data_IF_748438256214
#
_entry.id   IF_748438256214
#
_cell.length_a   1.000
_cell.length_b   1.000
_cell.length_c   1.000
_cell.angle_alpha   90.00
_cell.angle_beta   90.00
_cell.angle_gamma   90.00
#
_symmetry.space_group_name_H-M   'P 1'
#
loop_
_entity.id
_entity.type
_entity.pdbx_description
1 polymer ?
#
# COMPACT_ATOMS: atom_id res chain seq x y z
N UNK A 1 -8.93 -23.83 -1.70
CA UNK A 1 -9.53 -23.16 -0.26
C UNK A 1 -9.07 -21.41 -0.58
N UNK A 2 -9.78 -20.66 0.12
CA UNK A 2 -9.54 -19.27 -0.01
C UNK A 2 -8.49 -18.82 1.16
N UNK A 3 -7.89 -17.77 0.74
CA UNK A 3 -6.58 -17.51 1.66
C UNK A 3 -7.38 -16.98 3.09
N UNK A 4 -6.67 -17.96 4.01
CA UNK A 4 -7.70 -17.07 5.74
C UNK A 4 -7.31 -15.76 5.82
N UNK A 5 -6.76 -14.98 4.96
CA UNK A 5 -6.22 -13.63 5.37
C UNK A 5 -5.93 -13.16 4.12
N UNK A 6 -5.27 -11.35 4.22
CA UNK A 6 -4.82 -11.08 2.90
C UNK A 6 -4.22 -9.89 3.50
N UNK A 7 -2.79 -9.99 3.10
CA UNK A 7 -1.64 -9.51 4.05
C UNK A 7 -1.04 -8.03 2.94
N UNK A 8 -1.19 -6.86 3.07
CA UNK A 8 -1.46 -5.58 2.45
C UNK A 8 0.15 -5.08 2.91
N UNK A 9 1.45 -4.22 2.21
CA UNK A 9 1.93 -3.74 2.82
C UNK A 9 1.93 -2.41 1.67
N UNK A 10 1.61 -0.92 2.36
CA UNK A 10 0.85 0.19 1.99
C UNK A 10 2.64 0.72 2.52
N UNK A 11 3.39 1.19 1.16
CA UNK A 11 4.30 2.10 1.20
C UNK A 11 4.47 3.77 0.36
N UNK A 12 5.30 4.57 1.13
CA UNK A 12 5.29 5.94 0.34
C UNK A 12 6.41 6.68 1.45
N UNK A 13 6.05 8.06 1.03
CA UNK A 13 6.65 9.24 1.66
C UNK A 13 5.94 9.82 3.01
N UNK A 14 6.29 10.37 3.89
CA UNK A 14 5.74 11.34 4.63
C UNK A 14 4.55 12.52 4.01
N UNK A 15 3.66 12.14 4.09
CA UNK A 15 2.54 13.54 3.67
C UNK A 15 1.53 12.80 2.44
N UNK A 16 1.87 11.61 2.35
CA UNK A 16 0.52 10.70 1.15
C UNK A 16 -0.26 10.65 2.41
N UNK A 17 -0.58 10.76 3.65
CA UNK A 17 -2.18 10.52 4.34
C UNK A 17 -2.16 8.90 4.74
N UNK A 18 -1.17 8.29 4.52
CA UNK A 18 -0.78 6.54 4.95
C UNK A 18 -1.27 6.36 6.38
N UNK A 19 -1.19 7.22 7.38
CA UNK A 19 -2.20 7.12 8.58
C UNK A 19 -3.39 8.02 8.78
N UNK A 20 -4.19 8.69 7.54
CA UNK A 20 -5.46 8.53 8.00
C UNK A 20 -6.13 7.14 6.98
N UNK A 21 -5.35 6.98 6.11
CA UNK A 21 -6.10 5.68 5.18
C UNK A 21 -6.21 4.95 5.61
N UNK A 22 -4.89 4.22 6.66
CA UNK A 22 -5.12 3.08 7.53
C UNK A 22 -5.91 3.16 8.96
N UNK A 23 -6.13 4.45 9.56
CA UNK A 23 -7.34 4.24 10.16
C UNK A 23 -9.03 3.97 9.19
N UNK A 24 -9.03 5.07 8.58
CA UNK A 24 -10.24 4.82 7.37
C UNK A 24 -10.50 3.64 7.23
N UNK A 25 -9.48 3.44 6.77
CA UNK A 25 -9.67 1.09 6.39
C UNK A 25 -9.82 0.35 7.56
N UNK A 26 -9.70 0.86 8.87
CA UNK A 26 -9.71 -0.26 9.43
C UNK A 26 -11.19 -0.06 10.44
N UNK A 27 -11.90 1.01 10.38
CA UNK A 27 -13.38 2.04 10.52
C UNK A 27 -14.12 1.16 9.14
N UNK A 28 -13.74 1.35 8.56
CA UNK A 28 -14.43 0.60 7.02
C UNK A 28 -14.61 -0.62 7.16
N UNK A 29 -13.50 -1.66 6.88
CA UNK A 29 -13.69 -3.11 7.18
C UNK A 29 -14.71 -3.39 8.40
N UNK A 30 -14.22 -2.46 9.66
CA UNK A 30 -15.13 -3.49 10.90
C UNK A 30 -16.38 -3.01 10.40
N UNK A 31 -16.96 -2.09 9.98
CA UNK A 31 -18.49 -1.94 9.16
C UNK A 31 -18.70 -3.06 8.14
N UNK A 32 -17.83 -3.35 7.70
CA UNK A 32 -18.21 -4.16 6.53
C UNK A 32 -17.96 -5.95 6.81
N UNK A 33 -17.79 -6.13 8.30
CA UNK A 33 -18.12 -7.23 8.95
C UNK A 33 -16.15 -7.88 8.83
N UNK A 34 -15.10 -7.26 8.41
CA UNK A 34 -13.60 -7.66 8.57
C UNK A 34 -13.12 -7.45 9.42
N UNK A 35 -11.72 -8.37 9.89
CA UNK A 35 -10.69 -7.49 11.26
C UNK A 35 -10.13 -7.27 10.10
N UNK A 36 -9.40 -5.83 10.52
CA UNK A 36 -8.14 -5.28 10.40
C UNK A 36 -7.29 -5.09 11.08
N UNK A 37 -6.19 -5.23 11.24
CA UNK A 37 -4.85 -5.37 12.17
C UNK A 37 -4.03 -4.57 11.44
N UNK A 38 -3.53 -3.55 12.24
CA UNK A 38 -2.49 -2.64 10.97
C UNK A 38 -1.17 -1.75 12.09
N UNK A 39 0.02 -1.79 11.63
CA UNK A 39 1.23 -0.62 11.78
C UNK A 39 1.18 -0.23 11.29
N UNK A 40 1.64 0.73 11.48
CA UNK A 40 2.45 2.50 10.90
C UNK A 40 3.75 2.88 11.10
N UNK A 41 4.90 2.00 10.44
CA UNK A 41 6.25 2.43 10.33
C UNK A 41 6.50 4.17 10.12
N UNK A 42 7.21 5.01 10.79
CA UNK A 42 7.88 6.32 10.30
C UNK A 42 9.31 6.42 10.35
N UNK A 43 9.65 6.26 9.05
CA UNK A 43 11.57 6.71 9.16
C UNK A 43 11.81 7.91 10.29
N UNK A 44 12.67 8.42 10.77
CA UNK A 44 12.84 9.44 11.51
C UNK A 44 13.33 10.70 10.76
N UNK A 45 13.30 10.79 9.44
CA UNK A 45 13.77 11.99 8.63
C UNK A 45 12.48 13.24 8.87
N UNK A 46 13.20 14.27 8.81
CA UNK A 46 12.35 15.46 9.67
C UNK A 46 11.31 16.00 8.15
N UNK A 47 11.55 15.52 6.66
CA UNK A 47 10.60 15.37 5.80
C UNK A 47 10.79 14.03 4.98
N UNK A 48 9.91 14.01 3.99
CA UNK A 48 10.29 12.73 3.06
C UNK A 48 10.52 11.77 3.33
N UNK A 49 10.75 11.42 4.87
CA UNK A 49 10.83 9.65 5.72
C UNK A 49 10.30 8.98 5.06
N UNK A 50 10.30 7.46 4.52
CA UNK A 50 9.82 6.68 4.70
C UNK A 50 9.15 6.11 5.50
N UNK A 51 7.51 5.95 5.22
CA UNK A 51 6.44 5.86 5.93
C UNK A 51 5.79 4.09 5.29
N UNK A 52 5.53 3.04 6.04
CA UNK A 52 4.81 2.06 5.35
C UNK A 52 4.29 2.08 6.54
N UNK A 53 2.71 1.16 6.00
CA UNK A 53 1.85 0.39 6.77
C UNK A 53 1.51 -1.48 6.35
N UNK A 54 1.76 -1.64 7.57
CA UNK A 54 1.96 -3.37 7.18
C UNK A 54 -0.11 -4.01 8.20
N UNK A 55 -0.74 -4.15 6.60
CA UNK A 55 -2.37 -4.25 6.85
C UNK A 55 -2.52 -5.38 6.67
N UNK A 56 -3.08 -6.47 7.32
CA UNK A 56 -3.78 -7.74 7.26
C UNK A 56 -4.89 -7.57 7.31
N UNK A 57 -6.08 -7.98 6.62
CA UNK A 57 -7.49 -8.15 6.11
C UNK A 57 -7.92 -9.46 6.61
N UNK A 58 -8.85 -9.75 7.48
CA UNK A 58 -9.54 -11.32 7.52
C UNK A 58 -11.01 -10.92 7.80
N UNK A 59 -11.38 -12.06 7.27
CA UNK A 59 -12.92 -12.60 7.54
C UNK A 59 -13.58 -12.49 9.36
N UNK A 60 -14.49 -11.81 8.80
CA UNK A 60 -15.23 -11.87 10.42
C UNK A 60 -14.88 -12.99 11.57
N UNK A 61 -15.22 -14.30 10.84
CA UNK A 61 -15.11 -16.01 10.78
C UNK A 61 -14.01 -16.22 11.93
N UNK A 62 -12.95 -15.27 11.09
CA UNK A 62 -11.82 -15.69 11.85
C UNK A 62 -11.89 -15.22 13.21
N UNK A 63 -10.85 -16.48 14.25
CA UNK A 63 -10.90 -16.16 15.67
C UNK A 63 -9.54 -15.65 15.84
N UNK A 64 -9.83 -15.59 16.85
CA UNK A 64 -8.24 -15.38 18.05
C UNK A 64 -7.83 -13.91 17.14
N UNK A 65 -7.96 -13.19 16.36
CA UNK A 65 -7.79 -11.99 15.57
C UNK A 65 -6.66 -11.32 16.58
N UNK A 66 -7.71 -10.67 17.64
CA UNK A 66 -6.73 -9.92 18.46
C UNK A 66 -5.08 -10.45 19.02
N UNK A 67 -5.12 -11.39 18.55
CA UNK A 67 -3.71 -12.15 19.80
C UNK A 67 -2.76 -12.70 17.96
N UNK A 68 -2.86 -11.82 16.98
CA UNK A 68 -2.21 -12.28 15.76
C UNK A 68 -0.98 -10.49 16.02
N UNK A 69 -0.08 -11.08 15.50
CA UNK A 69 0.77 -9.55 14.81
C UNK A 69 -0.02 -8.93 13.60
N UNK A 70 0.31 -7.53 13.31
CA UNK A 70 0.33 -7.24 12.59
C UNK A 70 1.36 -7.26 11.02
N UNK A 71 2.44 -7.41 11.43
CA UNK A 71 3.72 -7.68 11.27
C UNK A 71 3.73 -8.67 10.28
N UNK A 72 4.39 -8.42 9.02
CA UNK A 72 3.97 -9.16 7.98
C UNK A 72 5.92 -9.97 7.38
N UNK A 73 5.58 -11.25 7.48
CA UNK A 73 6.60 -11.55 7.24
C UNK A 73 7.08 -11.64 5.76
N UNK A 74 8.94 -11.38 5.47
CA UNK A 74 9.35 -11.66 4.00
C UNK A 74 8.82 -12.97 3.02
N UNK A 75 8.56 -12.51 2.04
CA UNK A 75 8.01 -13.09 0.65
C UNK A 75 6.60 -13.93 1.06
N UNK A 76 5.48 -13.21 2.17
CA UNK A 76 4.12 -14.24 1.93
C UNK A 76 3.33 -12.41 1.92
N UNK A 77 3.70 -11.38 1.17
CA UNK A 77 2.65 -10.50 1.48
C UNK A 77 2.06 -10.79 -0.27
N UNK A 78 0.69 -10.29 -0.24
CA UNK A 78 -0.26 -10.53 -1.24
C UNK A 78 -0.42 -9.23 -2.05
N UNK A 79 -0.77 -8.15 -1.31
CA UNK A 79 0.05 -6.90 -2.26
C UNK A 79 0.94 -5.88 -1.78
N UNK A 80 1.46 -5.50 -2.41
CA UNK A 80 2.16 -4.48 -2.59
C UNK A 80 1.97 -3.02 -3.23
N UNK A 81 1.19 -1.80 -2.11
CA UNK A 81 0.94 -0.67 -2.32
C UNK A 81 1.44 0.49 -2.08
N UNK A 82 1.82 0.99 -3.57
CA UNK A 82 3.08 1.61 -3.90
C UNK A 82 2.74 3.18 -4.01
N UNK A 83 2.61 4.09 -2.73
CA UNK A 83 2.50 5.57 -3.24
C UNK A 83 3.60 6.23 -3.68
N UNK A 84 4.36 5.72 -3.78
CA UNK A 84 5.90 6.40 -4.38
C UNK A 84 6.98 5.04 -4.49
N UNK A 85 7.63 5.29 -5.85
CA UNK A 85 8.16 4.18 -6.46
C UNK A 85 9.14 3.73 -5.77
N UNK A 86 10.35 4.50 -4.97
CA UNK A 86 11.59 3.99 -4.66
C UNK A 86 11.18 3.06 -3.42
N UNK A 87 9.91 3.84 -2.71
CA UNK A 87 9.72 3.06 -1.70
C UNK A 87 8.85 1.78 -1.68
N UNK A 88 8.37 1.69 -2.90
CA UNK A 88 8.31 0.39 -3.36
C UNK A 88 8.95 -0.58 -3.69
N UNK A 89 9.63 -0.19 -4.76
CA UNK A 89 10.99 -0.95 -5.31
C UNK A 89 11.95 -1.46 -3.72
N UNK A 90 12.19 -0.51 -2.44
CA UNK A 90 12.60 -0.68 -0.89
C UNK A 90 12.24 -2.02 -0.74
N UNK A 91 10.44 -1.93 -1.06
CA UNK A 91 10.06 -3.28 -0.31
C UNK A 91 9.46 -4.53 -0.82
N UNK A 92 10.48 -4.43 -2.36
CA UNK A 92 10.44 -5.85 -2.73
C UNK A 92 10.81 -7.09 -2.17
N UNK A 93 11.66 -6.88 -1.11
CA UNK A 93 12.01 -7.94 -0.62
C UNK A 93 10.70 -9.10 0.35
N UNK A 94 9.69 -8.20 0.65
CA UNK A 94 8.37 -8.79 1.33
C UNK A 94 7.71 -9.41 0.19
N UNK A 95 8.00 -9.33 -1.13
CA UNK A 95 7.29 -9.58 -2.31
C UNK A 95 7.48 -11.32 -2.30
N UNK A 96 6.53 -12.34 -2.91
CA UNK A 96 6.96 -13.11 -3.77
C UNK A 96 6.51 -13.27 -5.07
N UNK A 97 6.54 -14.27 -6.08
CA UNK A 97 6.13 -14.40 -7.44
C UNK A 97 4.49 -13.74 -7.60
N UNK A 98 3.69 -14.09 -6.88
CA UNK A 98 2.09 -14.45 -7.18
C UNK A 98 1.84 -12.90 -6.08
N UNK A 99 2.64 -12.04 -5.56
CA UNK A 99 2.76 -10.72 -4.83
C UNK A 99 1.71 -9.83 -6.17
N UNK A 100 0.62 -9.12 -5.53
CA UNK A 100 0.04 -7.82 -6.21
C UNK A 100 0.47 -6.61 -6.58
N UNK A 101 1.39 -6.01 -7.51
CA UNK A 101 1.96 -4.65 -7.34
C UNK A 101 0.98 -3.54 -7.66
N UNK A 102 -0.11 -3.12 -6.72
CA UNK A 102 -0.62 -2.02 -7.01
C UNK A 102 0.11 -0.16 -7.31
N UNK A 103 0.56 0.08 -8.67
CA UNK A 103 1.89 1.35 -8.24
C UNK A 103 0.92 2.14 -8.84
N UNK A 104 1.03 3.83 -7.73
CA UNK A 104 0.67 5.03 -8.40
C UNK A 104 2.18 5.99 -9.80
N UNK A 105 1.78 6.43 -10.15
CA UNK A 105 2.85 6.78 -11.06
C UNK A 105 3.97 8.12 -10.65
N UNK A 106 3.58 8.31 -8.77
CA UNK A 106 3.99 9.71 -8.37
C UNK A 106 5.78 8.85 -8.20
N UNK A 107 6.69 9.72 -8.46
CA UNK A 107 8.07 9.40 -8.14
C UNK A 107 8.39 11.13 -7.62
N UNK A 108 8.49 10.61 -6.08
CA UNK A 108 8.99 11.84 -5.15
C UNK A 108 10.88 11.78 -6.11
N UNK A 109 11.16 13.06 -5.62
CA UNK A 109 12.81 12.63 -5.84
C UNK A 109 13.70 11.81 -4.97
N UNK A 110 14.51 10.99 -5.21
CA UNK A 110 14.94 10.10 -4.62
C UNK A 110 15.50 10.41 -2.94
N UNK A 111 14.68 9.65 -1.66
CA UNK A 111 14.92 9.87 -0.35
C UNK A 111 16.42 9.70 0.28
N UNK A 112 17.27 11.02 -0.28
CA UNK A 112 18.90 10.55 -0.26
C UNK A 112 19.77 11.59 -0.66
N UNK A 113 19.53 12.13 -1.85
CA UNK A 113 20.69 13.10 -2.38
C UNK A 113 19.91 14.39 -3.06
N UNK A 114 20.99 15.09 -2.03
CA UNK A 114 20.77 16.81 -2.27
C UNK A 114 20.75 17.25 -3.76
N UNK A 115 21.81 16.31 -4.41
CA UNK A 115 22.20 16.55 -5.55
C UNK A 115 21.43 16.20 -6.64
N UNK A 116 20.63 16.87 -7.52
CA UNK A 116 19.52 15.95 -8.19
C UNK A 116 20.13 15.63 -9.52
N UNK A 117 21.76 15.83 -9.97
CA UNK A 117 22.40 15.36 -11.43
C UNK A 117 22.96 13.80 -11.38
N UNK A 118 22.43 12.74 -10.00
CA UNK A 118 22.70 11.50 -10.46
C UNK A 118 21.19 10.67 -9.59
N UNK A 119 20.22 10.77 -10.31
CA UNK A 119 19.24 9.51 -10.40
C UNK A 119 19.45 8.99 -11.63
N UNK A 120 20.35 7.72 -11.06
CA UNK A 120 21.19 6.93 -11.75
C UNK A 120 20.14 6.19 -12.82
N UNK A 121 18.94 5.58 -12.75
CA UNK A 121 17.93 5.13 -12.97
C UNK A 121 16.80 5.29 -12.75
N UNK A 122 15.82 5.27 -14.11
CA UNK A 122 14.43 5.40 -13.68
C UNK A 122 13.43 4.50 -13.27
N UNK A 123 13.01 4.70 -12.07
CA UNK A 123 12.24 3.33 -10.97
C UNK A 123 11.52 2.89 -11.95
N UNK A 124 10.71 3.51 -12.83
CA UNK A 124 9.63 3.23 -14.07
C UNK A 124 10.42 1.51 -14.40
N UNK A 125 11.76 2.03 -15.05
CA UNK A 125 12.13 0.64 -15.79
C UNK A 125 12.42 -0.38 -14.81
N UNK A 126 12.48 -0.08 -13.76
CA UNK A 126 12.75 -1.40 -12.82
C UNK A 126 11.70 -2.29 -12.32
N UNK A 127 10.66 -1.87 -12.45
CA UNK A 127 9.42 -2.59 -12.53
C UNK A 127 9.92 -3.72 -13.54
N UNK A 128 9.93 -2.86 -14.56
CA UNK A 128 9.68 -4.16 -15.95
C UNK A 128 10.84 -5.91 -15.81
N UNK A 129 11.81 -5.18 -14.77
CA UNK A 129 12.31 -6.62 -13.70
C UNK A 129 11.26 -7.57 -13.22
N UNK A 130 10.45 -7.34 -12.89
CA UNK A 130 9.71 -8.34 -11.93
C UNK A 130 8.19 -8.98 -13.23
N UNK A 131 7.84 -10.27 -12.75
CA UNK A 131 6.77 -10.49 -13.33
C UNK A 131 5.94 -10.84 -12.57
N UNK A 132 5.73 -9.95 -11.42
CA UNK A 132 4.25 -10.02 -10.91
C UNK A 132 3.42 -9.64 -11.66
N UNK A 133 2.15 -9.71 -11.08
CA UNK A 133 0.97 -9.11 -11.41
C UNK A 133 0.94 -7.33 -11.38
N UNK A 134 0.94 -6.81 -12.08
CA UNK A 134 0.94 -5.37 -11.99
C UNK A 134 -0.78 -4.34 -12.44
N UNK A 135 -0.90 -3.54 -11.13
CA UNK A 135 -2.01 -2.39 -11.87
C UNK A 135 -1.36 -1.27 -11.91
N UNK A 136 -1.05 -0.45 -12.80
CA UNK A 136 -0.37 0.81 -12.25
C UNK A 136 -1.21 1.92 -13.07
N UNK A 137 -1.47 2.77 -12.65
CA UNK A 137 -2.12 3.82 -12.78
C UNK A 137 -1.83 5.97 -12.20
N UNK A 138 -1.91 6.27 -12.63
CA UNK A 138 -2.19 8.14 -11.48
C UNK A 138 -3.25 7.74 -10.54
N UNK A 139 -3.18 7.39 -9.76
CA UNK A 139 -3.73 6.96 -8.89
C UNK A 139 -4.14 8.81 -8.18
N UNK A 140 -2.80 9.32 -8.21
CA UNK A 140 -2.39 10.44 -7.57
C UNK A 140 -3.74 11.62 -8.18
N UNK A 141 -4.25 11.23 -9.42
CA UNK A 141 -4.87 12.29 -10.33
C UNK A 141 -6.23 11.75 -9.90
N UNK A 142 -6.39 10.45 -10.57
CA UNK A 142 -7.88 10.03 -9.80
C UNK A 142 -8.46 10.13 -8.16
N UNK A 143 -7.27 10.80 -7.36
CA UNK A 143 -8.05 10.68 -5.98
C UNK A 143 -7.99 12.50 -5.62
N UNK A 144 -7.64 13.47 -6.87
CA UNK A 144 -7.68 14.76 -6.88
C UNK A 144 -9.38 15.12 -7.72
N UNK A 145 -9.44 13.87 -8.63
CA UNK A 145 -11.20 14.19 -9.55
C UNK A 145 -11.77 13.65 -8.86
N UNK A 146 -11.61 12.46 -7.68
CA UNK A 146 -12.87 11.62 -7.16
C UNK A 146 -13.04 12.14 -5.59
N UNK A 147 -11.84 13.00 -5.22
CA UNK A 147 -12.25 13.42 -3.87
C UNK A 147 -11.37 14.89 -3.27
N UNK A 148 -11.05 15.61 -4.60
CA UNK A 148 -10.29 16.53 -4.70
C UNK A 148 -9.14 16.59 -3.41
N UNK A 149 -8.43 15.43 -3.22
CA UNK A 149 -7.35 16.05 -2.46
C UNK A 149 -6.21 14.28 -2.75
N UNK A 150 -5.11 14.71 -2.96
CA UNK A 150 -4.13 13.80 -2.99
C UNK A 150 -3.84 12.98 -1.48
N UNK A 151 -4.25 13.08 -0.38
CA UNK A 151 -4.66 12.24 0.78
C UNK A 151 -5.57 11.07 0.82
N UNK A 152 -5.87 10.92 -0.25
CA UNK A 152 -7.04 9.68 -0.50
C UNK A 152 -6.49 9.01 -1.52
N UNK A 153 -5.09 9.32 -2.26
CA UNK A 153 -4.83 8.34 -3.11
C UNK A 153 -4.26 6.72 -2.67
N UNK A 154 -4.40 6.58 -1.53
CA UNK A 154 -4.40 4.87 -0.92
C UNK A 154 -5.68 4.21 -0.89
N UNK A 155 -6.63 5.38 -0.68
CA UNK A 155 -8.10 4.51 -1.00
C UNK A 155 -8.47 4.34 -2.14
N UNK A 156 -7.99 5.36 -3.35
CA UNK A 156 -8.41 4.43 -4.67
C UNK A 156 -7.74 3.04 -4.78
N UNK A 157 -6.18 3.42 -4.78
CA UNK A 157 -5.43 2.34 -4.36
C UNK A 157 -6.29 1.11 -3.78
N UNK A 158 -6.87 1.18 -2.55
CA UNK A 158 -7.17 0.11 -1.95
C UNK A 158 -8.56 -0.60 -2.45
N UNK A 159 -9.55 0.06 -3.02
CA UNK A 159 -10.50 0.40 -3.92
C UNK A 159 -10.09 -0.62 -4.93
N UNK A 160 -9.44 -0.26 -5.75
CA UNK A 160 -8.53 -1.60 -7.06
C UNK A 160 -8.78 -2.67 -6.27
N UNK A 161 -7.68 -2.85 -4.65
CA UNK A 161 -7.51 -3.91 -4.78
C UNK A 161 -8.69 -4.89 -3.95
N UNK A 162 -9.93 -4.52 -3.84
CA UNK A 162 -10.87 -5.02 -3.11
C UNK A 162 -11.68 -5.51 -4.77
N UNK A 163 -11.74 -4.59 -5.63
CA UNK A 163 -12.43 -5.09 -6.98
C UNK A 163 -11.21 -5.85 -7.41
N UNK A 164 -9.72 -5.85 -7.90
CA UNK A 164 -9.16 -7.36 -8.23
C UNK A 164 -9.30 -8.59 -7.57
N UNK A 165 -9.09 -8.48 -6.34
CA UNK A 165 -9.63 -9.32 -5.20
C UNK A 165 -10.74 -9.95 -5.23
N UNK A 166 -11.36 -9.60 -5.55
CA UNK A 166 -13.13 -9.90 -5.20
C UNK A 166 -13.58 -9.83 -3.84
N UNK A 167 -13.34 -8.93 -3.39
CA UNK A 167 -13.09 -8.53 -2.21
C UNK A 167 -14.67 -8.46 -1.91
N UNK A 168 -15.38 -8.83 -0.36
CA UNK A 168 -16.95 -8.55 -0.29
C UNK A 168 -17.06 -7.57 0.64
N UNK A 169 -16.23 -6.39 0.04
CA UNK A 169 -15.73 -5.08 1.01
C UNK A 169 -16.26 -4.13 0.24
N UNK A 170 -17.33 -3.32 0.51
CA UNK A 170 -17.24 -1.96 -0.57
C UNK A 170 -16.21 -1.28 -1.05
N UNK A 171 -16.50 -0.03 -1.83
CA UNK A 171 -15.46 1.17 -1.59
C UNK A 171 -15.71 1.91 -0.71
N UNK A 172 -13.82 2.15 -0.36
CA UNK A 172 -13.82 3.38 1.15
C UNK A 172 -14.42 4.69 0.22
N UNK A 173 -14.85 5.25 1.04
CA UNK A 173 -15.03 6.45 0.50
C UNK A 173 -14.75 7.68 1.32
N UNK A 174 -15.18 9.31 1.04
CA UNK A 174 -14.11 10.11 1.95
C UNK A 174 -14.33 10.69 3.54
#
# INVERSE_FOLDING_TARGET
MSKPEIQILLCGVGGQGINGTTRRLHEHCLSQGWHCLSAVYKGGAQRLGSVKAEIRLFPLETSEVEHKSSQIMPGTLDVLVVLEQWEGLRSIPMCNKNTLLVIDDYIEFPPGNRNSLQIQKDPKSLWELYSNPIIQADFKQQSIQQYGNTKYTASCMLNAIFARLELPIKSIEK
#
